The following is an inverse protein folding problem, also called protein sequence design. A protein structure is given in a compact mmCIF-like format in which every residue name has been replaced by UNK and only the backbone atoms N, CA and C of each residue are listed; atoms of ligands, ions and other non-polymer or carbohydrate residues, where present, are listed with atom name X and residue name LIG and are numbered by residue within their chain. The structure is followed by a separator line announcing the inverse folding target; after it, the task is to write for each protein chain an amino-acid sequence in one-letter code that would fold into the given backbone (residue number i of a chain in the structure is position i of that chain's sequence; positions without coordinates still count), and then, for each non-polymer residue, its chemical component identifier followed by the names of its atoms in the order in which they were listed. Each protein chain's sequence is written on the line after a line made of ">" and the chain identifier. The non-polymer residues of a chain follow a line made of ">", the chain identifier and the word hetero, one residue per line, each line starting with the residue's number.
data_IF_416211969561
#
_entry.id   IF_416211969561
#
_cell.length_a   1.000
_cell.length_b   1.000
_cell.length_c   1.000
_cell.angle_alpha   90.00
_cell.angle_beta   90.00
_cell.angle_gamma   90.00
#
_symmetry.space_group_name_H-M   'P 1'
#
loop_
_entity.id
_entity.type
_entity.pdbx_description
1 polymer ?
#
# COMPACT_ATOMS: atom_id res chain seq x y z
N UNK A 1 12.95 -2.87 4.51
CA UNK A 1 11.35 -3.23 3.89
C UNK A 1 11.47 -5.00 4.34
N UNK A 2 12.71 -5.39 4.10
CA UNK A 2 12.51 -6.78 4.33
C UNK A 2 11.95 -7.36 5.73
N UNK A 3 12.54 -6.81 7.09
CA UNK A 3 11.65 -6.59 8.18
C UNK A 3 10.21 -6.76 7.98
N UNK A 4 10.02 -5.49 7.27
CA UNK A 4 8.66 -5.30 7.76
C UNK A 4 7.70 -6.76 6.59
N UNK A 5 8.24 -6.68 5.64
CA UNK A 5 7.69 -8.05 5.18
C UNK A 5 6.75 -9.19 5.76
N UNK A 6 8.56 -9.65 5.86
CA UNK A 6 8.42 -10.43 6.96
C UNK A 6 7.44 -11.15 8.40
N UNK A 7 7.28 -9.53 8.45
CA UNK A 7 6.03 -9.90 9.74
C UNK A 7 4.62 -9.71 8.79
N UNK A 8 4.34 -9.64 7.84
CA UNK A 8 3.68 -9.77 7.19
C UNK A 8 3.11 -11.05 6.52
N UNK A 9 4.04 -12.11 6.38
CA UNK A 9 3.77 -13.69 6.01
C UNK A 9 2.48 -14.03 6.58
N UNK A 10 1.98 -14.85 6.29
CA UNK A 10 1.27 -15.64 6.77
C UNK A 10 1.86 -16.49 7.50
N UNK A 11 1.48 -16.73 8.67
CA UNK A 11 2.23 -17.87 9.83
C UNK A 11 3.17 -17.23 10.46
N UNK A 12 3.36 -16.05 10.26
CA UNK A 12 4.54 -14.80 10.96
C UNK A 12 4.33 -14.74 12.10
N UNK A 13 2.60 -14.62 12.65
CA UNK A 13 2.25 -14.38 13.88
C UNK A 13 1.37 -15.51 14.38
N UNK A 14 1.47 -15.57 15.90
CA UNK A 14 0.46 -16.76 16.16
C UNK A 14 -0.92 -15.40 16.34
N UNK A 15 -2.15 -16.42 15.96
CA UNK A 15 -3.79 -16.15 15.78
C UNK A 15 -3.87 -15.04 17.36
N UNK A 16 -3.66 -14.52 17.24
CA UNK A 16 -3.46 -13.32 18.51
C UNK A 16 -4.65 -12.61 18.66
N UNK A 17 -5.98 -12.43 17.66
CA UNK A 17 -7.00 -11.78 17.97
C UNK A 17 -8.10 -13.01 18.41
N UNK A 18 -7.67 -14.17 17.90
CA UNK A 18 -8.39 -15.38 18.00
C UNK A 18 -8.17 -16.00 19.58
N UNK A 19 -6.99 -15.73 20.13
CA UNK A 19 -6.93 -16.20 21.55
C UNK A 19 -6.40 -14.95 21.92
N UNK A 20 -6.54 -14.10 22.71
CA UNK A 20 -6.62 -12.98 23.14
C UNK A 20 -5.84 -13.12 24.07
N UNK A 21 -5.72 -14.51 25.33
CA UNK A 21 -4.63 -14.75 26.24
C UNK A 21 -3.38 -14.73 25.75
N UNK A 22 -2.68 -14.77 24.16
CA UNK A 22 -1.53 -14.75 23.99
C UNK A 22 -1.00 -12.97 24.15
N UNK A 23 -2.04 -11.80 24.08
CA UNK A 23 -1.71 -10.26 24.42
C UNK A 23 -1.22 -10.00 25.90
N UNK A 24 -1.71 -11.12 27.08
CA UNK A 24 -0.77 -11.35 28.14
C UNK A 24 0.71 -11.65 27.59
N UNK A 25 1.24 -12.32 27.35
CA UNK A 25 2.05 -12.87 27.08
C UNK A 25 3.51 -11.72 27.91
N UNK A 26 4.59 -12.12 28.32
CA UNK A 26 5.59 -11.23 28.11
C UNK A 26 6.72 -10.52 26.75
N UNK A 27 7.22 -9.61 26.84
CA UNK A 27 7.59 -9.24 25.61
C UNK A 27 8.96 -10.74 25.50
N UNK A 28 9.28 -11.04 26.49
CA UNK A 28 10.48 -12.83 26.30
C UNK A 28 9.76 -14.04 25.92
N UNK A 29 8.49 -13.92 25.92
CA UNK A 29 7.59 -14.73 25.33
C UNK A 29 7.34 -14.72 24.11
N UNK A 30 7.07 -13.26 23.73
CA UNK A 30 6.27 -12.70 22.65
C UNK A 30 7.20 -12.27 21.85
N UNK A 31 7.95 -12.60 20.49
CA UNK A 31 9.42 -12.20 19.86
C UNK A 31 8.17 -11.59 18.51
N UNK A 32 6.96 -11.83 18.04
CA UNK A 32 5.93 -11.23 17.45
C UNK A 32 5.71 -9.88 17.84
N UNK A 33 5.48 -9.65 18.89
CA UNK A 33 5.56 -7.91 19.26
C UNK A 33 6.50 -7.10 19.42
N UNK A 34 7.52 -7.54 19.43
CA UNK A 34 8.49 -6.96 19.05
C UNK A 34 8.58 -6.44 17.88
N UNK A 35 8.36 -7.88 16.52
CA UNK A 35 8.20 -7.82 15.33
C UNK A 35 7.17 -6.32 14.76
N UNK A 36 6.64 -6.57 15.64
CA UNK A 36 5.05 -5.97 14.74
C UNK A 36 5.21 -4.15 15.23
N UNK A 37 6.51 -3.85 16.65
CA UNK A 37 6.35 -2.73 17.22
C UNK A 37 7.94 -1.97 16.07
N UNK A 38 8.34 -2.43 15.58
CA UNK A 38 9.47 -2.70 14.94
C UNK A 38 9.14 -2.28 13.51
N UNK A 39 8.55 -2.81 12.95
CA UNK A 39 7.72 -2.69 11.89
C UNK A 39 6.81 -1.74 11.70
N UNK A 40 6.09 -1.13 12.86
CA UNK A 40 4.91 -0.09 13.01
C UNK A 40 6.11 1.31 12.90
N UNK A 41 7.23 0.90 13.36
CA UNK A 41 7.75 2.04 13.74
C UNK A 41 8.52 2.33 12.45
N UNK A 42 9.39 1.28 11.27
CA UNK A 42 9.39 1.90 10.42
C UNK A 42 8.18 2.25 8.64
N UNK A 43 7.39 1.66 8.99
CA UNK A 43 6.20 2.15 8.24
C UNK A 43 6.26 3.33 8.84
N UNK A 44 5.75 3.77 10.15
CA UNK A 44 5.62 5.61 10.55
C UNK A 44 6.39 6.67 9.93
N UNK A 45 7.74 5.79 9.88
CA UNK A 45 8.85 7.05 9.82
C UNK A 45 8.55 7.03 8.13
N UNK A 46 8.44 5.95 7.33
CA UNK A 46 8.71 6.09 5.85
C UNK A 46 7.65 7.02 5.83
N UNK A 47 6.31 6.88 5.90
CA UNK A 47 5.29 8.10 5.61
C UNK A 47 5.29 9.37 6.34
N UNK A 48 5.82 9.38 7.76
CA UNK A 48 6.28 10.40 7.86
C UNK A 48 7.14 11.60 7.18
N UNK A 49 8.59 10.62 6.74
CA UNK A 49 9.15 11.00 5.80
C UNK A 49 8.95 11.72 4.31
N UNK A 50 7.48 10.97 3.66
CA UNK A 50 7.00 11.30 2.56
C UNK A 50 6.35 12.18 2.79
N UNK A 51 5.72 12.89 3.86
CA UNK A 51 4.99 13.71 3.99
C UNK A 51 5.94 14.87 4.07
N UNK A 52 7.27 15.12 4.88
CA UNK A 52 8.14 15.84 4.76
C UNK A 52 8.48 16.12 3.61
N UNK A 53 8.69 15.44 2.75
CA UNK A 53 9.01 15.47 1.47
C UNK A 53 8.19 15.85 0.75
N UNK A 54 6.86 16.14 0.81
CA UNK A 54 5.82 16.73 -0.25
C UNK A 54 5.74 18.33 0.79
N UNK A 55 5.69 18.57 2.06
CA UNK A 55 5.83 19.80 3.05
C UNK A 55 6.68 20.73 1.96
N UNK A 56 7.88 20.18 2.06
CA UNK A 56 9.19 20.93 1.38
C UNK A 56 9.73 21.45 0.10
N UNK A 57 9.00 20.52 -0.72
CA UNK A 57 8.48 20.90 -2.03
C UNK A 57 7.47 22.11 -2.20
N UNK A 58 6.23 22.23 -1.56
CA UNK A 58 5.09 22.86 -0.96
C UNK A 58 5.88 24.16 -0.86
N UNK A 59 6.56 24.06 0.20
CA UNK A 59 7.07 25.95 0.60
C UNK A 59 8.27 26.13 -0.42
N UNK A 60 8.57 25.26 -1.42
CA UNK A 60 9.24 25.82 -2.68
C UNK A 60 8.75 26.20 -3.72
N UNK A 61 7.12 25.91 -3.53
CA UNK A 61 5.93 26.74 -4.45
C UNK A 61 6.07 25.27 -5.55
N UNK A 62 6.80 23.84 -5.28
CA UNK A 62 6.17 22.90 -6.25
C UNK A 62 4.73 22.46 -5.69
N UNK A 63 3.75 23.11 -6.24
CA UNK A 63 2.69 21.90 -6.30
C UNK A 63 2.12 20.92 -7.23
N UNK A 64 1.99 19.81 -6.78
CA UNK A 64 1.55 18.91 -8.12
C UNK A 64 0.01 17.98 -7.81
N UNK A 65 -0.31 17.86 -9.23
CA UNK A 65 -1.76 17.34 -9.48
C UNK A 65 -1.29 16.12 -8.74
N UNK A 66 -1.62 16.08 -7.54
CA UNK A 66 -1.27 14.84 -6.22
C UNK A 66 -3.28 14.97 -5.52
N UNK A 67 -3.33 13.70 -4.61
CA UNK A 67 -4.03 13.03 -3.91
C UNK A 67 -3.49 14.48 -2.42
N UNK A 68 -2.58 13.80 -2.09
CA UNK A 68 -1.85 14.75 -0.56
C UNK A 68 -1.77 16.41 -0.76
N UNK A 69 -1.87 16.49 -2.21
CA UNK A 69 -1.74 18.64 -2.35
C UNK A 69 -3.22 19.02 -2.16
N UNK A 70 -3.90 17.95 -3.00
CA UNK A 70 -5.53 18.15 -2.82
C UNK A 70 -6.46 18.40 -1.65
N UNK A 71 -5.74 17.34 -0.46
CA UNK A 71 -6.10 17.37 0.78
C UNK A 71 -5.84 18.51 1.63
N UNK A 72 -4.08 18.72 1.59
CA UNK A 72 -3.64 20.08 1.95
C UNK A 72 -4.09 21.28 1.19
N UNK A 73 -4.76 21.36 0.42
CA UNK A 73 -5.34 22.90 -0.16
C UNK A 73 -7.10 22.66 0.51
N UNK A 74 -7.36 21.54 0.77
CA UNK A 74 -9.07 21.47 1.48
C UNK A 74 -9.54 21.71 0.11
N UNK A 75 -9.34 20.96 -1.42
CA UNK A 75 -10.17 20.88 -2.22
C UNK A 75 -10.89 19.30 -2.36
N UNK A 76 -10.40 19.01 -1.18
CA UNK A 76 -11.19 17.20 -0.64
C UNK A 76 -11.41 17.69 1.09
N UNK A 77 -12.49 17.98 1.22
CA UNK A 77 -12.57 18.02 2.51
C UNK A 77 -12.86 16.85 2.95
N UNK A 78 -11.75 16.52 4.60
CA UNK A 78 -12.41 15.46 5.31
C UNK A 78 -13.78 15.45 6.27
N UNK A 79 -14.38 14.48 6.65
CA UNK A 79 -15.33 14.78 7.45
C UNK A 79 -15.04 15.32 8.56
N UNK A 80 -13.74 15.23 9.00
CA UNK A 80 -13.11 15.20 9.85
C UNK A 80 -11.57 15.78 10.11
N UNK A 81 -11.23 16.96 10.94
CA UNK A 81 -9.86 17.09 10.77
C UNK A 81 -8.86 16.07 11.31
N UNK A 82 -8.06 15.41 10.45
CA UNK A 82 -6.77 14.67 10.42
C UNK A 82 -5.93 15.10 11.14
N UNK A 83 -5.17 14.08 12.24
CA UNK A 83 -3.97 14.52 12.22
C UNK A 83 -2.99 14.28 11.68
N UNK A 84 -1.71 14.83 11.93
CA UNK A 84 -0.54 14.94 11.08
C UNK A 84 0.01 13.16 10.46
N UNK A 85 -0.10 12.22 11.68
CA UNK A 85 -0.06 11.20 12.01
C UNK A 85 -1.40 10.24 11.09
N UNK A 86 -2.14 10.16 11.75
CA UNK A 86 -3.16 10.01 10.59
C UNK A 86 -3.38 10.12 9.29
N UNK A 87 -2.82 11.24 9.01
CA UNK A 87 -2.95 11.94 7.29
C UNK A 87 -1.94 10.79 6.95
N UNK A 88 -0.93 11.05 7.84
CA UNK A 88 0.72 10.11 7.04
C UNK A 88 -0.11 8.29 6.86
N UNK A 89 -0.62 7.63 7.72
CA UNK A 89 -0.52 6.46 7.75
C UNK A 89 -1.80 6.29 6.83
N UNK A 90 -2.68 7.38 6.41
CA UNK A 90 -3.76 7.33 5.31
C UNK A 90 -3.73 7.44 4.04
N UNK A 91 -2.57 7.98 3.85
CA UNK A 91 -1.94 7.83 2.32
C UNK A 91 -0.83 7.10 2.31
N UNK A 92 -0.28 6.44 3.47
CA UNK A 92 0.25 4.92 3.36
C UNK A 92 -0.35 4.16 2.72
N UNK A 93 -1.19 3.91 3.44
CA UNK A 93 -2.34 2.57 2.95
C UNK A 93 -2.63 2.94 1.16
N UNK A 94 -3.12 4.30 1.07
CA UNK A 94 -3.58 4.07 -0.66
C UNK A 94 -1.99 3.80 -1.43
N UNK A 95 -1.52 4.08 -0.70
CA UNK A 95 0.08 4.36 -1.84
C UNK A 95 -0.02 2.20 -1.99
N UNK A 96 0.58 1.73 -0.51
CA UNK A 96 1.06 0.13 -0.38
C UNK A 96 -0.61 -0.46 -1.10
N UNK A 97 -1.85 -0.27 -0.82
CA UNK A 97 -2.96 -1.07 -1.29
C UNK A 97 -2.87 -0.18 -3.06
N UNK A 98 -2.57 0.36 -3.39
CA UNK A 98 -2.22 0.56 -4.71
C UNK A 98 -1.33 -0.16 -5.23
N UNK A 99 -0.10 -0.50 -4.65
CA UNK A 99 1.10 -0.94 -5.56
C UNK A 99 1.05 -2.55 -5.01
N UNK A 100 0.60 -3.23 -4.26
CA UNK A 100 0.80 -4.61 -4.08
C UNK A 100 -0.12 -5.65 -4.68
N UNK A 101 -1.71 -5.13 -4.47
CA UNK A 101 -2.52 -5.31 -5.16
C UNK A 101 -2.74 -5.20 -7.04
N UNK A 102 -2.52 -4.10 -7.48
CA UNK A 102 -2.25 -3.83 -8.92
C UNK A 102 -1.02 -4.82 -9.47
N UNK A 103 -0.05 -4.99 -8.90
CA UNK A 103 1.20 -5.52 -8.95
C UNK A 103 1.19 -7.23 -9.21
N UNK A 104 0.32 -7.60 -7.86
CA UNK A 104 -0.20 -9.03 -8.11
C UNK A 104 -0.93 -9.72 -8.94
N UNK A 105 -2.27 -8.51 -9.44
CA UNK A 105 -3.49 -8.31 -10.10
C UNK A 105 -2.41 -8.93 -11.73
N UNK A 106 -1.94 -7.29 -11.90
CA UNK A 106 -1.35 -7.78 -13.30
C UNK A 106 -0.17 -8.60 -13.69
N UNK A 107 0.42 -9.46 -12.92
CA UNK A 107 1.66 -10.39 -12.80
C UNK A 107 1.02 -11.49 -12.87
N UNK A 108 -0.34 -11.94 -12.38
CA UNK A 108 -1.54 -13.35 -12.27
C UNK A 108 -2.20 -13.29 -13.87
N UNK A 109 -2.64 -11.49 -13.93
CA UNK A 109 -2.63 -11.27 -15.72
C UNK A 109 -1.98 -12.04 -16.56
N UNK A 110 -0.40 -11.65 -17.06
CA UNK A 110 -0.05 -12.19 -17.29
C UNK A 110 0.63 -13.31 -17.45
N UNK A 111 0.72 -14.26 -16.42
CA UNK A 111 0.81 -15.68 -15.89
C UNK A 111 -0.15 -16.11 -16.67
N UNK A 112 -1.40 -15.79 -16.50
CA UNK A 112 -2.87 -16.51 -17.26
C UNK A 112 -2.71 -16.51 -18.63
N UNK A 113 -2.65 -15.56 -19.40
CA UNK A 113 -2.53 -14.89 -20.77
C UNK A 113 -1.64 -15.91 -21.26
N UNK A 114 -0.04 -15.92 -20.37
CA UNK A 114 1.08 -16.68 -21.20
C UNK A 114 0.73 -18.18 -20.94
N UNK A 115 0.18 -18.89 -20.10
CA UNK A 115 -0.58 -20.22 -20.14
C UNK A 115 -1.74 -20.30 -21.08
N UNK A 116 -2.75 -19.62 -21.06
CA UNK A 116 -3.55 -19.65 -22.34
C UNK A 116 -3.71 -18.66 -23.31
N UNK A 117 -2.49 -19.62 -24.19
CA UNK A 117 -2.56 -19.08 -25.36
C UNK A 117 -4.23 -18.54 -26.01
N UNK A 118 -4.90 -19.36 -25.80
CA UNK A 118 -6.49 -19.46 -27.16
C UNK A 118 -7.16 -18.28 -26.28
N UNK A 119 -6.91 -18.14 -24.91
CA UNK A 119 -7.72 -16.43 -24.13
C UNK A 119 -6.89 -15.61 -24.85
N UNK A 120 -5.53 -15.57 -24.66
CA UNK A 120 -4.74 -14.18 -25.32
C UNK A 120 -5.07 -13.98 -26.59
N UNK A 121 -5.17 -14.87 -27.48
CA UNK A 121 -5.69 -14.79 -29.19
C UNK A 121 -7.02 -14.05 -28.95
N UNK A 122 -7.98 -14.57 -28.26
CA UNK A 122 -9.08 -13.93 -28.15
C UNK A 122 -9.33 -12.49 -27.54
N UNK A 123 -9.14 -12.11 -26.74
CA UNK A 123 -8.12 -10.78 -25.95
C UNK A 123 -8.05 -10.10 -27.24
N UNK A 124 -7.32 -10.27 -27.88
CA UNK A 124 -6.27 -9.69 -29.13
C UNK A 124 -7.42 -9.29 -30.02
N UNK A 125 -7.81 -10.06 -30.19
CA UNK A 125 -8.91 -10.23 -32.03
C UNK A 125 -10.29 -8.91 -31.34
N UNK A 126 -10.29 -9.19 -30.18
CA UNK A 126 -11.54 -8.05 -29.38
C UNK A 126 -10.70 -6.50 -29.57
N UNK A 127 -9.71 -6.68 -29.21
CA UNK A 127 -9.08 -5.43 -28.97
C UNK A 127 -8.99 -4.83 -30.48
N UNK A 128 -8.14 -5.71 -31.45
CA UNK A 128 -8.31 -5.53 -32.67
C UNK A 128 -9.65 -4.99 -33.67
N UNK A 129 -11.02 -5.31 -33.01
CA UNK A 129 -12.32 -5.10 -33.74
C UNK A 129 -12.36 -3.87 -33.56
N UNK A 130 -12.47 -3.84 -31.77
CA UNK A 130 -12.89 -2.35 -31.40
C UNK A 130 -12.60 -1.43 -31.36
N UNK A 131 -11.17 -1.46 -31.08
CA UNK A 131 -9.74 -0.46 -31.20
C UNK A 131 -8.95 -0.19 -32.39
N UNK A 132 -8.57 -1.14 -33.40
CA UNK A 132 -8.32 -1.09 -34.46
C UNK A 132 -7.08 -1.58 -34.38
N UNK A 133 -6.17 -1.89 -35.57
CA UNK A 133 -5.13 -2.19 -35.17
C UNK A 133 -3.52 -1.39 -35.97
N UNK A 134 -4.47 -0.29 -36.24
CA UNK A 134 -3.46 1.37 -36.89
C UNK A 134 -2.97 1.55 -35.55
N UNK A 135 -2.11 1.51 -34.89
CA UNK A 135 -0.65 2.35 -33.86
C UNK A 135 0.10 2.91 -34.51
#
# INVERSE_FOLDING_TARGET
>A
MDQYSESLEPGANPPVDQFPFLKLLSDRFAPWVKRARSSYKAIDSTWAEARRRVESRRQQGDKRVSIVDRILDGEKAMDFPLTDHQLNHFLGVLVEGGADTTASSMLTSILMLAQNQHVQKKAQEELDRVIGTER
#
